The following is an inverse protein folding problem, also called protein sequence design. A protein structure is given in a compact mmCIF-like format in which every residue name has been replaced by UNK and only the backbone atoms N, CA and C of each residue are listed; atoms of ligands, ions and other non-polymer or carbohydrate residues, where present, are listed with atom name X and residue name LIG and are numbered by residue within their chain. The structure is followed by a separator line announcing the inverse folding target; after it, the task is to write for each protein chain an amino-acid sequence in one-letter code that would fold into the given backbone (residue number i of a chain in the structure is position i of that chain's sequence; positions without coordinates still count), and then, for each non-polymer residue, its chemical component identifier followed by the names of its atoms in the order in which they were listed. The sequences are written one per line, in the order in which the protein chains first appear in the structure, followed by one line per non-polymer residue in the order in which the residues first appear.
data_IF_299315185915
#
_entry.id   IF_299315185915
#
_cell.length_a   1.000
_cell.length_b   1.000
_cell.length_c   1.000
_cell.angle_alpha   90.00
_cell.angle_beta   90.00
_cell.angle_gamma   90.00
#
_symmetry.space_group_name_H-M   'P 1'
#
loop_
_entity.id
_entity.type
_entity.pdbx_description
1 polymer ?
#
# COMPACT_ATOMS: atom_id res chain seq x y z
N UNK A 1 -40.61 -16.60 -22.45
CA UNK A 1 -39.16 -16.70 -21.78
C UNK A 1 -39.62 -16.38 -20.43
N UNK A 2 -39.21 -17.72 -19.49
CA UNK A 2 -40.00 -17.96 -18.39
C UNK A 2 -39.74 -16.97 -17.39
N UNK A 3 -40.34 -16.34 -16.28
CA UNK A 3 -39.86 -15.25 -15.57
C UNK A 3 -38.57 -15.28 -14.25
N UNK A 4 -38.80 -16.83 -13.84
CA UNK A 4 -37.64 -17.48 -13.53
C UNK A 4 -36.38 -16.96 -13.72
N UNK A 5 -36.42 -16.48 -15.34
CA UNK A 5 -34.86 -16.25 -15.59
C UNK A 5 -34.58 -15.02 -15.51
N UNK A 6 -35.03 -13.97 -15.49
CA UNK A 6 -35.06 -12.77 -15.49
C UNK A 6 -34.67 -12.42 -13.76
N UNK A 7 -35.41 -13.10 -12.64
CA UNK A 7 -35.40 -12.97 -11.54
C UNK A 7 -33.89 -13.76 -10.85
N UNK A 8 -33.60 -13.93 -11.66
CA UNK A 8 -31.77 -14.82 -11.52
C UNK A 8 -31.12 -14.31 -11.97
N UNK A 9 -30.84 -13.28 -13.01
CA UNK A 9 -30.06 -12.33 -13.59
C UNK A 9 -30.45 -11.27 -12.71
N UNK A 10 -31.65 -10.74 -12.19
CA UNK A 10 -31.17 -9.62 -11.02
C UNK A 10 -30.94 -10.03 -10.09
N UNK A 11 -30.84 -11.32 -9.32
CA UNK A 11 -30.01 -11.45 -8.16
C UNK A 11 -28.66 -11.57 -8.37
N UNK A 12 -27.87 -11.94 -9.72
CA UNK A 12 -26.41 -12.18 -9.99
C UNK A 12 -25.97 -10.24 -9.69
N UNK A 13 -26.76 -9.41 -10.06
CA UNK A 13 -26.02 -7.81 -10.19
C UNK A 13 -25.94 -7.38 -8.69
N UNK A 14 -26.75 -7.94 -7.79
CA UNK A 14 -26.81 -7.59 -6.13
C UNK A 14 -25.71 -8.43 -5.03
N UNK A 15 -24.87 -9.59 -5.99
CA UNK A 15 -23.50 -10.38 -5.33
C UNK A 15 -22.10 -9.10 -5.73
N UNK A 16 -22.28 -7.97 -6.40
CA UNK A 16 -21.28 -8.02 -7.05
C UNK A 16 -20.25 -6.70 -6.09
N UNK A 17 -20.97 -6.47 -5.04
CA UNK A 17 -20.28 -5.29 -4.10
C UNK A 17 -19.60 -5.98 -3.59
N UNK A 18 -18.10 -5.48 -3.70
CA UNK A 18 -16.48 -5.90 -2.98
C UNK A 18 -16.45 -5.43 -2.27
N UNK A 19 -16.41 -5.12 -0.84
CA UNK A 19 -16.13 -3.56 -0.46
C UNK A 19 -14.17 -3.66 -0.74
N UNK A 20 -13.71 -2.32 -1.33
CA UNK A 20 -12.35 -2.53 -1.23
C UNK A 20 -11.17 -2.60 -0.19
N UNK A 21 -10.74 -3.65 -0.25
CA UNK A 21 -9.83 -4.04 0.74
C UNK A 21 -9.08 -2.96 1.35
N UNK A 22 -8.85 -1.93 2.75
CA UNK A 22 -7.89 -0.91 3.23
C UNK A 22 -7.36 -1.45 3.93
N UNK A 23 -5.71 -1.00 2.97
CA UNK A 23 -4.83 -1.09 3.85
C UNK A 23 -4.80 -0.34 5.04
N UNK A 24 -3.72 -1.49 5.91
CA UNK A 24 -3.63 -0.88 7.34
C UNK A 24 -2.37 -0.21 7.39
N UNK A 25 -2.68 1.50 7.55
CA UNK A 25 -1.09 2.10 7.19
C UNK A 25 0.15 2.06 8.32
N UNK A 26 -0.30 1.70 9.43
CA UNK A 26 0.22 1.45 10.47
C UNK A 26 1.37 -0.04 10.66
N UNK A 27 0.66 -0.85 9.56
CA UNK A 27 1.57 -2.05 9.66
C UNK A 27 2.84 -1.60 8.15
N UNK A 28 2.56 -0.34 7.60
CA UNK A 28 4.08 -0.14 7.26
C UNK A 28 4.99 0.26 7.95
N UNK A 29 4.43 0.89 9.11
CA UNK A 29 5.33 1.18 10.35
C UNK A 29 6.62 0.34 10.88
N UNK A 30 8.23 1.26 10.98
CA UNK A 30 9.19 -0.06 11.45
C UNK A 30 10.40 0.52 10.22
N UNK A 31 11.25 -0.35 10.28
CA UNK A 31 12.57 -0.26 9.51
C UNK A 31 12.35 -1.56 8.70
N UNK A 32 12.54 -1.29 7.70
CA UNK A 32 12.55 -1.80 6.17
C UNK A 32 13.97 -2.10 5.84
N UNK A 33 14.23 -3.10 5.06
CA UNK A 33 15.74 -3.72 4.84
C UNK A 33 15.75 -4.22 3.71
N UNK A 34 16.58 -3.80 2.38
CA UNK A 34 16.74 -4.79 1.69
C UNK A 34 17.95 -5.02 0.81
N UNK A 35 18.85 -5.39 1.24
CA UNK A 35 20.28 -5.73 1.10
C UNK A 35 20.65 -6.61 -0.18
N UNK A 36 21.21 -6.28 -1.23
CA UNK A 36 21.81 -7.43 -2.12
C UNK A 36 23.32 -6.91 -2.55
N UNK A 37 23.97 -7.49 -3.34
CA UNK A 37 25.39 -7.29 -3.15
C UNK A 37 25.79 -6.22 -4.58
N UNK A 38 24.38 -5.62 -5.19
CA UNK A 38 24.44 -4.29 -5.91
C UNK A 38 23.51 -3.08 -5.24
N UNK A 39 22.63 -3.03 -4.56
CA UNK A 39 22.36 -1.79 -4.08
C UNK A 39 21.77 -2.35 -2.72
N UNK A 40 21.42 -1.46 -1.55
CA UNK A 40 21.14 -1.75 -0.11
C UNK A 40 20.11 -0.63 0.22
N UNK A 41 18.77 -0.68 0.16
CA UNK A 41 17.72 -0.09 0.77
C UNK A 41 17.73 -0.01 2.06
N UNK A 42 17.39 1.33 2.99
CA UNK A 42 17.22 1.38 4.37
C UNK A 42 15.79 2.26 4.23
N UNK A 43 14.96 1.76 4.62
CA UNK A 43 13.89 2.96 5.05
C UNK A 43 13.33 2.56 6.46
N UNK A 44 12.89 4.03 7.15
CA UNK A 44 12.24 3.91 8.55
C UNK A 44 11.23 4.76 8.08
N UNK A 45 9.65 4.26 8.76
CA UNK A 45 8.59 4.46 8.32
C UNK A 45 7.92 4.86 10.22
N UNK A 46 7.11 5.98 10.11
CA UNK A 46 6.49 6.51 11.38
C UNK A 46 5.14 6.85 11.18
N UNK A 47 4.42 6.40 11.68
CA UNK A 47 2.90 6.92 11.82
C UNK A 47 2.94 8.27 12.07
N UNK A 48 1.83 9.01 11.68
CA UNK A 48 1.52 10.53 12.34
C UNK A 48 0.14 11.05 11.91
N UNK A 49 -0.57 10.17 12.98
CA UNK A 49 -1.85 10.47 13.15
C UNK A 49 -2.49 9.55 12.73
N UNK A 50 -4.15 9.46 12.19
CA UNK A 50 -4.40 8.28 11.90
C UNK A 50 -4.65 7.95 10.54
N UNK A 51 -4.64 9.12 9.39
CA UNK A 51 -4.78 8.30 8.35
C UNK A 51 -3.14 9.10 7.07
N UNK A 52 -2.09 9.58 8.05
CA UNK A 52 -1.14 9.29 7.59
C UNK A 52 0.60 8.55 8.14
N UNK A 53 1.40 8.31 7.72
CA UNK A 53 2.45 7.92 7.92
C UNK A 53 3.91 8.82 7.27
N UNK A 54 4.98 8.78 7.60
CA UNK A 54 6.31 9.88 7.39
C UNK A 54 7.03 8.92 7.06
N UNK A 55 8.43 8.57 6.10
CA UNK A 55 9.32 7.32 5.84
C UNK A 55 10.42 9.10 5.57
N UNK A 56 11.90 8.14 6.11
CA UNK A 56 13.06 8.78 5.88
C UNK A 56 13.51 7.24 5.08
N UNK A 57 14.27 7.49 3.70
CA UNK A 57 14.87 5.91 2.77
C UNK A 57 16.43 6.54 2.85
N UNK A 58 16.43 5.91 2.46
CA UNK A 58 18.14 5.86 1.48
C UNK A 58 19.08 4.10 0.56
N UNK A 59 19.16 5.07 -0.08
CA UNK A 59 20.11 3.76 -1.28
C UNK A 59 21.43 4.34 -1.10
N UNK A 60 21.93 2.82 -0.95
CA UNK A 60 23.54 2.63 -1.10
C UNK A 60 23.47 2.16 -2.46
N UNK A 61 24.02 2.32 -3.52
CA UNK A 61 24.34 1.80 -4.61
C UNK A 61 25.95 1.78 -5.15
N UNK A 62 26.59 0.68 -5.73
CA UNK A 62 27.88 0.80 -5.83
C UNK A 62 28.99 1.43 -5.57
N UNK A 63 28.50 1.55 -4.10
CA UNK A 63 30.10 2.05 -3.28
C UNK A 63 30.31 3.63 -2.82
N UNK A 64 29.30 4.47 -4.00
CA UNK A 64 29.42 5.80 -3.80
C UNK A 64 28.66 6.74 -3.87
N UNK A 65 26.86 6.32 -4.38
CA UNK A 65 25.99 7.02 -4.91
C UNK A 65 24.99 7.01 -3.57
N UNK A 66 24.37 8.14 -2.77
CA UNK A 66 23.36 7.84 -1.69
C UNK A 66 22.35 8.76 -2.22
N UNK A 67 21.44 7.66 -2.26
CA UNK A 67 20.36 8.69 -2.45
C UNK A 67 18.83 8.73 -1.47
N UNK A 68 18.61 9.67 -0.81
CA UNK A 68 18.09 9.88 0.33
C UNK A 68 16.58 10.36 0.27
N UNK A 69 15.77 10.60 0.72
CA UNK A 69 14.16 10.46 0.48
C UNK A 69 13.94 10.93 1.54
N UNK A 70 12.62 12.13 2.21
CA UNK A 70 11.84 12.28 2.68
C UNK A 70 10.09 11.55 1.85
N UNK A 71 9.95 10.86 2.51
CA UNK A 71 8.40 10.51 2.27
C UNK A 71 7.45 10.84 2.90
N UNK A 72 6.05 10.88 2.61
CA UNK A 72 4.99 11.04 3.29
C UNK A 72 3.46 10.43 2.50
N UNK A 73 3.31 9.08 3.36
CA UNK A 73 1.78 8.87 2.48
C UNK A 73 0.60 9.26 3.47
N UNK A 74 -0.52 9.65 2.92
CA UNK A 74 -1.86 9.89 3.04
C UNK A 74 -2.89 9.22 2.79
N UNK A 75 -3.80 8.82 3.19
CA UNK A 75 -5.20 8.48 2.54
C UNK A 75 -5.31 9.45 2.42
N UNK A 76 -6.32 9.17 1.30
CA UNK A 76 -6.90 10.27 0.41
C UNK A 76 -8.85 9.57 0.87
N UNK A 77 -9.07 10.50 1.25
CA UNK A 77 -10.74 10.81 2.02
C UNK A 77 -11.50 11.03 0.60
#
# INVERSE_FOLDING_TARGET
MRPYALLLFSLLFLLGCSEEAEFPLDKLAGKWESVTNKSSHFEEWNVVGESAISGMGYVLSAGDTVFIENLRIEKRG
#
